data_IF_165277631014
#
_entry.id   IF_165277631014
#
_cell.length_a   1.000
_cell.length_b   1.000
_cell.length_c   1.000
_cell.angle_alpha   90.00
_cell.angle_beta   90.00
_cell.angle_gamma   90.00
#
_symmetry.space_group_name_H-M   'P 1'
#
loop_
_entity.id
_entity.type
_entity.pdbx_description
1 polymer ?
#
# COMPACT_ATOMS: atom_id res chain seq x y z
N UNK A 1 8.80 -0.86 -6.59
CA UNK A 1 10.22 0.20 -5.64
C UNK A 1 9.04 0.79 -4.48
N UNK A 2 9.00 0.98 -3.65
CA UNK A 2 8.10 2.11 -2.70
C UNK A 2 8.89 3.55 -3.15
N UNK A 3 7.95 4.20 -3.67
CA UNK A 3 8.15 5.55 -4.31
C UNK A 3 8.27 6.61 -2.82
N UNK A 4 9.03 6.24 -1.34
CA UNK A 4 9.40 7.36 -0.40
C UNK A 4 10.36 8.82 -1.47
N UNK A 5 9.31 9.30 -1.36
CA UNK A 5 9.66 10.79 -1.83
C UNK A 5 9.35 11.84 -0.87
N UNK A 6 10.32 12.27 -0.49
CA UNK A 6 10.54 13.60 0.24
C UNK A 6 9.80 14.90 -0.74
N UNK A 7 8.92 15.53 -0.78
CA UNK A 7 8.70 16.63 -1.46
C UNK A 7 8.09 17.93 -0.95
N UNK A 8 8.45 18.81 -1.64
CA UNK A 8 8.03 20.31 -1.02
C UNK A 8 6.01 20.30 -1.11
N UNK A 9 5.53 20.96 -0.02
CA UNK A 9 3.81 20.41 0.26
C UNK A 9 3.69 21.93 0.30
N UNK A 10 2.29 22.45 0.19
CA UNK A 10 2.05 23.74 0.45
C UNK A 10 0.86 23.27 1.56
N UNK A 11 1.25 24.15 2.47
CA UNK A 11 0.54 23.58 3.97
C UNK A 11 -0.79 24.83 3.96
N UNK A 12 -1.62 23.55 4.44
CA UNK A 12 -2.60 24.97 5.58
C UNK A 12 -2.69 24.01 6.84
N UNK A 13 -2.68 25.31 7.51
CA UNK A 13 -2.85 25.32 9.07
C UNK A 13 -4.18 25.40 9.97
N UNK A 14 -4.34 24.36 10.51
CA UNK A 14 -5.62 24.31 11.59
C UNK A 14 -5.58 24.21 13.07
N UNK A 15 -5.81 24.76 13.97
CA UNK A 15 -6.25 24.89 15.25
C UNK A 15 -5.94 23.26 15.92
N UNK A 16 -5.11 23.02 17.42
CA UNK A 16 -5.12 21.76 17.60
C UNK A 16 -5.91 22.02 18.70
N UNK A 17 -7.32 21.48 18.54
CA UNK A 17 -8.36 21.59 19.44
C UNK A 17 -8.30 20.93 21.60
N UNK A 18 -7.29 19.87 21.22
CA UNK A 18 -6.62 19.68 22.51
C UNK A 18 -5.49 19.67 23.41
N UNK A 19 -4.64 20.97 22.29
CA UNK A 19 -3.07 21.20 22.65
C UNK A 19 -3.16 23.31 22.85
N UNK A 20 -2.58 23.77 23.86
CA UNK A 20 -2.21 25.06 23.84
C UNK A 20 -1.04 25.27 23.19
N UNK A 21 -0.18 24.73 22.67
CA UNK A 21 1.23 24.11 22.11
C UNK A 21 1.48 24.30 20.46
N UNK A 22 0.48 23.32 20.35
CA UNK A 22 0.40 22.53 18.82
C UNK A 22 -0.37 23.35 17.74
N UNK A 23 -0.14 22.49 16.37
CA UNK A 23 -1.00 23.20 15.33
C UNK A 23 -1.04 21.52 14.49
N UNK A 24 -2.27 21.75 13.60
CA UNK A 24 -2.04 20.58 12.55
C UNK A 24 -1.67 21.04 11.46
N UNK A 25 -0.89 20.74 10.75
CA UNK A 25 -0.21 21.17 9.44
C UNK A 25 -0.75 20.31 8.79
N UNK A 26 -1.69 20.55 7.64
CA UNK A 26 -2.49 19.29 6.90
C UNK A 26 -1.42 19.70 5.30
N UNK A 27 -0.75 18.40 4.98
CA UNK A 27 -0.68 18.05 3.43
C UNK A 27 -1.28 17.20 2.55
N UNK A 28 -2.23 17.29 1.45
CA UNK A 28 -3.23 16.88 0.75
C UNK A 28 -4.44 16.23 1.68
N UNK A 29 -4.46 15.21 1.94
CA UNK A 29 -5.03 14.54 3.12
C UNK A 29 -4.80 14.40 4.39
N UNK A 30 -3.29 14.32 4.53
CA UNK A 30 -2.48 14.03 5.95
C UNK A 30 -2.86 14.98 6.69
N UNK A 31 -2.50 14.87 7.83
CA UNK A 31 -2.27 15.77 9.30
C UNK A 31 -0.87 15.56 9.62
N UNK A 32 -0.12 16.59 9.89
CA UNK A 32 1.18 16.44 10.89
C UNK A 32 0.99 17.47 11.89
N UNK A 33 1.35 16.97 13.51
CA UNK A 33 1.22 18.10 14.22
C UNK A 33 2.86 18.86 14.18
N UNK A 34 2.34 20.03 14.51
CA UNK A 34 3.47 20.76 14.47
C UNK A 34 3.80 21.88 15.44
N UNK A 35 4.52 22.89 15.91
CA UNK A 35 4.85 23.95 17.23
C UNK A 35 3.58 24.77 16.87
N UNK A 36 2.95 25.25 17.81
CA UNK A 36 1.81 26.36 17.27
C UNK A 36 3.06 28.12 16.94
N UNK A 37 2.49 28.29 15.35
CA UNK A 37 3.25 29.33 15.00
C UNK A 37 4.36 29.25 14.23
N UNK A 38 4.72 28.36 14.23
CA UNK A 38 5.80 27.56 13.41
C UNK A 38 5.48 27.88 11.91
N UNK A 39 4.07 27.66 11.44
CA UNK A 39 3.87 28.02 10.31
C UNK A 39 2.70 28.64 9.66
N UNK A 40 2.40 29.01 8.73
CA UNK A 40 0.80 29.82 8.16
C UNK A 40 0.27 29.07 6.65
N UNK A 41 -0.79 29.32 7.09
CA UNK A 41 -1.58 28.67 6.02
C UNK A 41 -1.12 29.47 4.91
N UNK A 42 -0.66 28.50 3.14
CA UNK A 42 0.01 29.13 2.45
C UNK A 42 1.68 29.01 2.59
N UNK A 43 1.78 28.45 3.64
CA UNK A 43 3.54 28.60 4.00
C UNK A 43 3.67 27.09 2.98
N UNK A 44 4.92 27.02 2.28
CA UNK A 44 5.81 26.05 1.65
C UNK A 44 6.61 25.01 2.72
N UNK A 45 6.31 23.81 2.98
CA UNK A 45 7.37 22.93 3.55
C UNK A 45 7.59 21.80 3.17
N UNK A 46 8.68 20.90 3.66
CA UNK A 46 8.96 19.50 3.04
C UNK A 46 8.29 18.21 3.60
N UNK A 47 7.73 17.83 3.29
CA UNK A 47 6.71 16.29 3.91
C UNK A 47 7.61 14.93 3.74
N UNK A 48 8.22 14.85 5.05
CA UNK A 48 8.77 13.83 4.88
C UNK A 48 7.42 12.27 5.50
N UNK A 49 6.77 11.51 4.52
CA UNK A 49 6.09 10.47 5.12
C UNK A 49 6.33 9.58 5.84
N UNK A 50 5.71 8.75 6.30
CA UNK A 50 5.84 7.59 7.09
C UNK A 50 6.72 6.60 6.31
N UNK A 51 7.24 5.69 7.68
CA UNK A 51 8.25 4.71 6.61
C UNK A 51 9.71 5.06 6.05
N UNK A 52 9.95 6.77 6.83
CA UNK A 52 10.50 7.25 6.34
C UNK A 52 12.24 6.59 7.21
N UNK A 53 13.47 6.34 7.40
CA UNK A 53 14.66 6.62 8.34
C UNK A 53 15.50 8.00 7.37
N UNK A 54 15.54 8.76 8.99
CA UNK A 54 16.37 9.92 9.23
C UNK A 54 17.59 9.82 9.43
N UNK A 55 18.64 10.39 8.80
CA UNK A 55 19.65 10.65 9.75
C UNK A 55 19.84 11.19 10.89
N UNK A 56 21.01 11.08 11.66
CA UNK A 56 20.71 11.49 13.22
C UNK A 56 21.22 13.08 13.07
N UNK A 57 21.94 13.58 12.34
CA UNK A 57 22.01 15.03 12.25
C UNK A 57 20.72 16.07 11.65
N UNK A 58 19.62 15.28 10.64
CA UNK A 58 18.97 15.91 10.58
C UNK A 58 17.47 15.58 11.83
N UNK A 59 17.41 14.77 12.23
CA UNK A 59 16.77 14.21 13.25
C UNK A 59 16.88 15.19 14.87
N UNK A 60 18.23 15.58 15.22
CA UNK A 60 18.79 16.67 15.77
C UNK A 60 18.50 18.14 15.44
N UNK A 61 18.20 18.67 13.73
CA UNK A 61 17.92 19.63 13.86
C UNK A 61 16.46 19.90 14.03
N UNK A 62 15.60 18.91 13.74
CA UNK A 62 14.41 18.95 13.99
C UNK A 62 13.93 18.95 15.96
N UNK A 63 14.29 18.69 16.22
CA UNK A 63 14.43 18.35 17.94
C UNK A 63 13.64 17.19 18.06
N UNK A 64 14.07 16.05 17.25
CA UNK A 64 13.01 15.12 17.45
C UNK A 64 13.74 13.62 18.03
N UNK A 65 15.02 14.15 18.18
CA UNK A 65 16.34 12.81 19.25
C UNK A 65 15.21 12.35 20.20
N UNK A 66 15.03 10.86 20.27
CA UNK A 66 15.06 10.17 20.78
C UNK A 66 13.21 10.03 21.15
N UNK A 67 12.50 10.37 19.89
CA UNK A 67 11.05 11.11 19.86
C UNK A 67 10.67 9.64 18.60
N UNK A 68 11.19 8.81 17.29
CA UNK A 68 11.19 8.42 16.47
C UNK A 68 11.12 6.77 16.85
N UNK A 69 10.30 6.05 15.92
CA UNK A 69 10.06 4.71 16.30
C UNK A 69 11.19 3.97 15.94
N UNK A 70 11.06 2.58 16.00
CA UNK A 70 12.21 2.06 16.11
C UNK A 70 13.25 2.09 16.86
N UNK A 71 14.46 0.47 17.05
CA UNK A 71 15.59 0.56 17.99
C UNK A 71 17.09 1.45 17.47
N UNK A 72 16.89 2.23 16.48
CA UNK A 72 17.56 3.00 15.64
C UNK A 72 16.84 4.43 16.05
N UNK A 73 15.58 4.82 17.07
CA UNK A 73 14.99 5.94 17.04
C UNK A 73 14.59 7.04 15.96
N UNK A 74 14.85 6.57 14.94
CA UNK A 74 14.92 7.42 13.47
C UNK A 74 14.01 6.95 12.62
N UNK A 75 12.98 6.17 12.99
CA UNK A 75 11.76 5.77 11.73
C UNK A 75 10.80 6.83 11.90
N UNK A 76 10.28 7.14 10.93
CA UNK A 76 9.05 7.91 11.02
C UNK A 76 7.70 7.27 11.19
N UNK A 77 6.62 7.05 12.14
CA UNK A 77 5.64 6.16 12.16
C UNK A 77 4.63 7.37 12.63
N UNK A 78 3.00 7.01 11.95
CA UNK A 78 1.86 8.01 12.62
C UNK A 78 1.65 7.55 14.26
N UNK A 79 1.76 8.96 14.48
CA UNK A 79 1.25 8.60 16.34
C UNK A 79 0.38 9.65 16.71
N UNK A 80 -0.13 9.37 17.47
CA UNK A 80 -1.40 10.20 17.99
C UNK A 80 -0.86 10.88 19.12
N UNK A 81 -1.19 12.67 19.14
CA UNK A 81 -0.58 13.21 19.94
C UNK A 81 -1.50 14.18 20.38
N UNK A 82 -1.91 13.93 21.69
CA UNK A 82 -3.52 14.99 22.31
C UNK A 82 -4.36 14.37 21.30
N UNK A 83 -4.81 13.11 21.22
CA UNK A 83 -5.41 12.32 20.45
C UNK A 83 -6.27 12.98 18.84
N UNK A 84 -4.91 13.59 18.14
CA UNK A 84 -5.04 13.99 17.32
C UNK A 84 -4.41 12.51 16.01
N UNK A 85 -4.66 12.71 15.18
CA UNK A 85 -3.31 11.56 14.61
C UNK A 85 -2.58 12.67 13.74
N UNK A 86 -1.43 12.25 13.82
CA UNK A 86 -0.07 13.06 13.03
C UNK A 86 0.75 12.14 12.29
N UNK A 87 0.57 12.20 11.43
CA UNK A 87 1.09 11.63 10.05
C UNK A 87 2.28 12.06 9.29
N UNK A 88 3.59 11.47 9.33
CA UNK A 88 4.69 11.94 8.46
C UNK A 88 5.37 13.54 9.08
N UNK A 89 6.20 13.92 8.36
CA UNK A 89 6.69 14.96 9.72
C UNK A 89 6.87 16.52 8.49
N UNK A 90 6.53 17.29 8.96
CA UNK A 90 6.98 18.96 7.91
C UNK A 90 7.94 19.45 8.24
N UNK A 91 8.82 19.69 7.72
CA UNK A 91 9.86 20.39 7.90
C UNK A 91 10.66 21.42 6.30
N UNK A 92 11.45 22.07 7.37
CA UNK A 92 12.12 22.99 6.70
C UNK A 92 13.76 23.36 7.10
N UNK A 93 14.75 21.85 6.64
CA UNK A 93 15.79 21.60 6.79
C UNK A 93 16.81 22.97 6.27
N UNK A 94 17.74 23.25 7.16
CA UNK A 94 18.86 23.95 6.62
C UNK A 94 19.40 23.82 5.36
N UNK A 95 19.09 22.39 4.91
CA UNK A 95 19.75 22.29 3.38
C UNK A 95 18.68 22.64 2.09
N UNK A 96 17.66 22.86 3.13
CA UNK A 96 16.52 23.61 1.49
C UNK A 96 16.33 25.30 2.23
N UNK A 97 16.56 25.43 3.10
CA UNK A 97 16.27 27.27 3.34
C UNK A 97 16.52 28.05 2.82
N UNK A 98 17.24 27.98 1.25
CA UNK A 98 17.62 28.78 0.29
C UNK A 98 17.42 28.32 -1.16
N UNK A 99 16.13 27.42 -1.17
CA UNK A 99 15.53 26.64 -2.19
C UNK A 99 13.99 27.37 -2.41
N UNK A 100 13.74 27.64 -3.39
CA UNK A 100 12.16 27.92 -3.86
C UNK A 100 11.99 26.59 -3.99
N UNK A 101 10.43 26.21 -2.27
CA UNK A 101 9.94 25.49 -2.83
C UNK A 101 8.62 24.95 -3.32
N UNK A 102 8.26 25.90 -3.97
CA UNK A 102 7.38 26.52 -4.16
C UNK A 102 7.21 25.76 -6.26
N UNK A 103 8.93 26.67 -6.86
CA UNK A 103 9.08 25.87 -7.48
C UNK A 103 9.71 24.45 -8.21
N UNK A 104 10.18 24.08 -6.55
CA UNK A 104 10.21 22.54 -6.65
C UNK A 104 9.43 21.65 -6.51
N UNK A 105 8.20 21.96 -5.99
CA UNK A 105 6.62 21.69 -5.63
C UNK A 105 6.51 21.26 -7.41
N UNK A 106 6.52 22.32 -8.04
CA UNK A 106 5.97 22.14 -9.83
C UNK A 106 7.06 21.20 -10.43
N UNK A 107 8.23 21.40 -10.47
CA UNK A 107 8.87 20.09 -10.55
C UNK A 107 9.19 18.79 -9.99
N UNK A 108 8.41 18.18 -9.14
CA UNK A 108 8.01 17.26 -8.89
C UNK A 108 9.66 16.89 -7.92
N UNK A 109 10.26 17.81 -7.51
CA UNK A 109 11.52 17.36 -7.01
C UNK A 109 11.52 16.73 -5.72
N UNK A 110 12.46 15.69 -5.62
CA UNK A 110 12.13 14.79 -3.84
C UNK A 110 13.89 15.19 -3.53
N UNK A 111 13.81 15.09 -2.70
CA UNK A 111 14.75 15.66 -1.64
C UNK A 111 14.96 14.72 -0.14
N UNK A 112 14.57 13.34 -0.92
CA UNK A 112 15.08 12.08 -0.08
C UNK A 112 16.92 12.25 0.02
N UNK A 113 17.26 11.99 -1.09
CA UNK A 113 18.75 11.77 -1.24
C UNK A 113 19.45 12.90 -1.10
N UNK A 114 19.05 14.19 -0.87
CA UNK A 114 20.29 15.69 -0.45
C UNK A 114 19.84 15.61 0.82
N UNK A 115 18.63 14.70 1.65
CA UNK A 115 18.45 14.25 3.09
C UNK A 115 19.04 13.41 3.52
N UNK A 116 19.65 12.60 3.05
CA UNK A 116 19.98 10.96 3.60
C UNK A 116 18.70 10.42 4.15
N UNK A 117 17.59 10.74 3.74
CA UNK A 117 16.25 9.60 3.98
C UNK A 117 16.06 8.58 3.07
N UNK A 118 15.85 7.50 4.19
CA UNK A 118 15.79 6.37 2.92
C UNK A 118 14.18 5.63 3.42
N UNK A 119 14.25 4.77 3.02
CA UNK A 119 13.20 4.00 2.82
C UNK A 119 12.92 2.84 4.14
N UNK A 120 12.77 2.46 5.54
CA UNK A 120 12.82 1.74 6.29
C UNK A 120 12.21 -0.02 5.67
N UNK A 121 12.73 -0.81 5.41
CA UNK A 121 12.39 -1.96 5.01
C UNK A 121 12.30 -3.31 5.67
N UNK A 122 10.94 -3.72 5.89
CA UNK A 122 10.99 -4.92 7.15
C UNK A 122 11.92 -6.01 7.39
N UNK A 123 12.16 -6.36 8.07
CA UNK A 123 12.89 -8.05 8.18
C UNK A 123 12.22 -8.72 6.63
N UNK A 124 12.23 -9.66 5.87
CA UNK A 124 11.79 -11.13 5.59
C UNK A 124 11.51 -11.73 6.40
N UNK A 125 10.38 -12.40 6.71
CA UNK A 125 10.46 -13.77 7.58
C UNK A 125 10.47 -14.93 7.07
N UNK A 126 11.42 -16.23 7.62
CA UNK A 126 12.40 -17.09 7.14
C UNK A 126 11.43 -17.77 6.07
N UNK A 127 9.93 -18.18 6.33
CA UNK A 127 9.35 -18.90 5.65
C UNK A 127 8.72 -17.82 4.47
N UNK A 128 8.70 -16.68 4.19
CA UNK A 128 8.65 -16.26 3.00
C UNK A 128 9.97 -15.98 2.00
N UNK A 129 11.09 -16.05 2.91
CA UNK A 129 12.34 -16.19 2.13
C UNK A 129 12.40 -17.52 1.26
N UNK A 130 13.22 -17.29 0.03
CA UNK A 130 13.31 -18.52 -0.62
C UNK A 130 14.43 -18.05 -2.16
N UNK A 131 14.75 -18.90 -2.71
CA UNK A 131 15.91 -18.61 -3.52
C UNK A 131 14.84 -18.07 -4.41
N UNK A 132 15.90 -17.04 -5.11
CA UNK A 132 15.22 -16.06 -6.13
C UNK A 132 15.69 -16.38 -7.52
N UNK A 133 14.85 -16.71 -8.97
CA UNK A 133 15.43 -16.46 -10.19
C UNK A 133 14.83 -15.73 -10.77
N UNK A 134 15.84 -15.52 -12.05
CA UNK A 134 14.92 -14.41 -12.92
C UNK A 134 13.94 -14.74 -13.76
N UNK A 135 12.90 -14.20 -13.86
CA UNK A 135 11.42 -14.24 -14.35
C UNK A 135 10.74 -13.28 -15.27
N UNK A 136 11.34 -13.06 -16.61
CA UNK A 136 10.99 -12.02 -17.36
C UNK A 136 9.50 -11.76 -17.92
N UNK A 137 8.99 -12.85 -18.17
CA UNK A 137 7.29 -12.98 -18.52
C UNK A 137 6.59 -12.74 -17.39
N UNK A 138 6.98 -13.04 -15.69
CA UNK A 138 6.37 -12.29 -14.83
C UNK A 138 5.65 -10.89 -14.63
N UNK A 139 4.60 -10.90 -15.10
CA UNK A 139 3.87 -9.91 -14.60
C UNK A 139 4.54 -9.26 -13.29
N UNK A 140 5.10 -7.29 -13.49
CA UNK A 140 5.30 -6.89 -12.77
C UNK A 140 4.63 -6.29 -11.40
N UNK A 141 4.34 -6.41 -10.16
CA UNK A 141 3.58 -5.54 -8.98
C UNK A 141 3.21 -4.48 -9.60
N UNK A 142 1.86 -3.90 -9.30
CA UNK A 142 1.81 -2.66 -9.42
C UNK A 142 1.74 -1.94 -7.97
N UNK A 143 2.62 -0.93 -8.18
CA UNK A 143 1.72 -0.02 -6.63
C UNK A 143 0.59 0.74 -6.31
N UNK A 144 0.15 0.33 -5.33
CA UNK A 144 -1.14 1.35 -5.13
C UNK A 144 -1.17 2.24 -3.72
N UNK A 145 -0.92 3.57 -4.17
CA UNK A 145 -0.59 4.75 -3.32
C UNK A 145 -1.76 4.98 -2.58
N UNK A 146 -1.32 5.76 -1.13
CA UNK A 146 -2.83 6.40 -0.51
C UNK A 146 -3.50 7.52 -1.11
N UNK A 147 -4.79 7.54 -1.22
CA UNK A 147 -5.81 8.35 -1.50
C UNK A 147 -5.09 10.02 -1.29
N UNK A 148 -4.57 9.69 0.18
CA UNK A 148 -4.30 10.72 0.91
C UNK A 148 -2.96 11.59 0.41
N UNK A 149 -2.48 10.97 0.23
CA UNK A 149 -1.57 11.55 -0.68
C UNK A 149 -2.20 12.37 -2.44
N UNK A 150 -2.34 11.97 -3.10
CA UNK A 150 -3.01 11.80 -4.34
C UNK A 150 -4.59 12.01 -4.42
N UNK A 151 -5.47 12.87 -3.73
CA UNK A 151 -6.97 13.48 -3.57
C UNK A 151 -7.40 13.51 -4.85
N UNK A 152 -6.48 14.26 -6.03
CA UNK A 152 -7.41 13.98 -7.45
C UNK A 152 -7.11 12.88 -7.82
N UNK A 153 -6.78 11.42 -7.86
CA UNK A 153 -6.86 10.28 -7.82
C UNK A 153 -8.23 9.99 -8.66
N UNK A 154 -9.39 10.66 -7.80
CA UNK A 154 -10.82 9.94 -8.01
C UNK A 154 -11.74 11.59 -7.95
N UNK A 155 -12.08 11.51 -8.92
CA UNK A 155 -13.40 12.64 -9.09
C UNK A 155 -14.16 12.20 -7.89
N UNK A 156 -15.07 13.48 -7.76
CA UNK A 156 -16.22 13.39 -6.46
C UNK A 156 -16.93 12.98 -7.13
N UNK A 157 -17.75 11.84 -6.84
CA UNK A 157 -18.92 11.01 -7.61
C UNK A 157 -18.68 10.16 -8.61
N UNK A 158 -17.80 9.87 -9.06
CA UNK A 158 -17.26 8.86 -9.74
C UNK A 158 -17.62 7.30 -9.40
N UNK A 159 -18.07 6.29 -10.32
CA UNK A 159 -18.33 5.30 -10.15
C UNK A 159 -17.43 4.25 -9.52
N UNK A 160 -17.43 3.67 -8.37
CA UNK A 160 -15.72 3.24 -7.75
C UNK A 160 -16.47 1.56 -7.11
N UNK A 161 -15.44 0.81 -6.88
CA UNK A 161 -16.02 -0.14 -6.43
C UNK A 161 -14.70 -0.60 -5.13
N UNK A 162 -15.23 -0.61 -3.71
CA UNK A 162 -13.96 -0.75 -2.93
C UNK A 162 -14.03 -1.77 -2.43
N UNK A 163 -12.73 -2.71 -1.91
CA UNK A 163 -12.51 -3.38 -1.72
C UNK A 163 -11.94 -4.11 -0.21
N UNK A 164 -12.22 -4.65 0.95
CA UNK A 164 -11.07 -4.90 2.09
C UNK A 164 -9.61 -4.98 1.39
N UNK A 165 -8.84 -4.43 2.22
CA UNK A 165 -7.50 -3.96 2.46
C UNK A 165 -6.89 -5.34 3.10
N UNK A 166 -6.67 -6.54 2.91
CA UNK A 166 -6.24 -7.84 3.83
C UNK A 166 -4.61 -7.21 3.87
N UNK A 167 -4.37 -7.06 5.68
CA UNK A 167 -3.10 -7.36 6.09
C UNK A 167 -2.43 -8.72 6.13
N UNK A 168 -1.80 -8.45 5.13
CA UNK A 168 -1.11 -10.04 5.11
C UNK A 168 0.12 -9.69 4.48
N UNK A 169 0.93 -10.59 3.19
CA UNK A 169 1.97 -10.61 2.85
C UNK A 169 1.42 -10.45 1.04
N UNK A 170 1.72 -9.69 0.13
CA UNK A 170 2.11 -9.46 -1.15
C UNK A 170 2.00 -10.59 -2.04
N UNK A 171 1.74 -11.39 -2.83
CA UNK A 171 1.40 -12.62 -3.45
C UNK A 171 1.30 -12.14 -4.76
N UNK A 172 2.49 -12.54 -5.58
CA UNK A 172 2.35 -12.71 -7.11
C UNK A 172 2.56 -13.72 -7.44
N UNK A 173 1.11 -14.21 -8.46
CA UNK A 173 1.36 -15.21 -9.64
C UNK A 173 1.46 -14.83 -11.37
N UNK A 174 1.94 -15.31 -12.06
CA UNK A 174 2.05 -15.64 -13.84
C UNK A 174 2.12 -16.82 -13.77
N UNK A 175 1.57 -16.94 -14.54
CA UNK A 175 1.03 -18.38 -16.02
C UNK A 175 1.54 -17.41 -17.09
N UNK A 176 2.51 -18.11 -17.88
CA UNK A 176 3.17 -17.53 -18.80
C UNK A 176 3.74 -18.77 -20.30
N UNK A 177 3.04 -18.88 -21.37
CA UNK A 177 3.89 -20.53 -21.82
C UNK A 177 3.40 -21.80 -21.06
N UNK A 178 2.68 -21.36 -20.18
CA UNK A 178 2.54 -22.64 -19.92
C UNK A 178 3.67 -23.17 -18.47
N UNK A 179 4.35 -21.95 -17.91
CA UNK A 179 5.13 -21.89 -16.70
C UNK A 179 5.00 -21.01 -15.93
N UNK A 180 4.66 -21.76 -14.52
CA UNK A 180 4.26 -21.00 -13.32
C UNK A 180 5.15 -20.05 -12.39
N UNK A 181 5.30 -18.52 -12.49
CA UNK A 181 5.76 -18.34 -11.83
C UNK A 181 5.31 -17.56 -10.54
N UNK A 182 5.89 -17.58 -9.26
CA UNK A 182 5.40 -16.88 -8.05
C UNK A 182 6.32 -16.41 -7.48
N UNK A 183 5.85 -14.62 -6.66
CA UNK A 183 6.73 -14.17 -6.25
C UNK A 183 5.90 -13.34 -4.78
N UNK A 184 6.99 -12.64 -4.33
CA UNK A 184 6.44 -11.38 -3.37
C UNK A 184 6.64 -10.11 -4.50
N UNK A 185 5.44 -9.21 -3.67
CA UNK A 185 6.20 -7.79 -4.22
C UNK A 185 7.14 -7.23 -4.48
N UNK A 186 8.44 -7.31 -3.47
CA UNK A 186 9.79 -6.57 -3.94
C UNK A 186 10.36 -7.06 -4.68
N UNK A 187 10.24 -8.70 -5.24
CA UNK A 187 10.72 -9.29 -6.40
C UNK A 187 10.18 -9.19 -7.62
N UNK A 188 8.70 -9.11 -7.44
CA UNK A 188 8.05 -8.94 -8.87
C UNK A 188 8.21 -7.60 -9.43
N UNK A 189 8.17 -6.72 -8.67
CA UNK A 189 8.65 -5.40 -9.26
C UNK A 189 10.15 -5.35 -9.98
N UNK A 190 10.77 -6.41 -9.71
CA UNK A 190 12.29 -6.69 -10.36
C UNK A 190 12.17 -8.08 -10.98
N UNK A 191 11.17 -8.29 -12.02
CA UNK A 191 11.13 -9.47 -12.62
C UNK A 191 11.53 -10.85 -12.05
N UNK A 192 11.67 -11.01 -10.95
CA UNK A 192 12.30 -12.32 -10.50
C UNK A 192 11.39 -12.65 -9.67
N UNK A 193 11.49 -14.30 -9.53
CA UNK A 193 10.70 -15.15 -8.64
C UNK A 193 10.98 -16.07 -8.08
N UNK A 194 10.25 -16.87 -7.14
CA UNK A 194 10.79 -17.25 -6.39
C UNK A 194 10.98 -18.86 -6.29
N UNK A 195 12.12 -19.47 -6.44
CA UNK A 195 12.17 -21.23 -7.06
C UNK A 195 10.93 -21.88 -6.05
N UNK A 196 10.81 -22.47 -6.77
CA UNK A 196 9.21 -23.44 -6.52
C UNK A 196 9.98 -24.22 -5.44
N UNK A 197 9.66 -24.66 -4.26
CA UNK A 197 9.68 -24.67 -2.59
C UNK A 197 7.97 -25.36 -2.27
N UNK A 198 7.62 -26.47 -2.36
CA UNK A 198 6.27 -26.35 -1.59
C UNK A 198 6.37 -25.95 0.37
N UNK A 199 7.44 -25.65 0.63
CA UNK A 199 7.70 -25.27 2.12
C UNK A 199 7.44 -23.71 1.75
N UNK A 200 7.74 -23.17 1.24
CA UNK A 200 7.94 -21.71 0.98
C UNK A 200 6.12 -21.12 1.00
N UNK A 201 5.74 -20.01 2.01
CA UNK A 201 4.50 -20.03 2.74
C UNK A 201 3.73 -19.11 1.00
N UNK A 202 4.51 -18.57 -0.09
CA UNK A 202 4.15 -18.53 -1.33
C UNK A 202 3.27 -19.59 -1.93
N UNK A 203 4.06 -20.43 -2.34
CA UNK A 203 4.11 -21.45 -3.28
C UNK A 203 3.33 -22.60 -2.70
N UNK A 204 3.09 -22.28 -1.22
CA UNK A 204 1.92 -23.20 -0.93
C UNK A 204 0.43 -22.78 -0.69
N UNK A 205 0.87 -21.41 -0.82
CA UNK A 205 -0.88 -20.64 -0.57
C UNK A 205 -1.08 -20.76 -2.21
N UNK A 206 -0.57 -20.50 -3.07
CA UNK A 206 -1.20 -20.59 -4.38
C UNK A 206 -1.21 -22.41 -5.04
N UNK A 207 -0.49 -23.07 -4.74
CA UNK A 207 -0.62 -24.68 -4.63
C UNK A 207 -2.36 -24.86 -4.18
N UNK A 208 -2.19 -24.44 -3.00
CA UNK A 208 -3.28 -25.14 -2.50
C UNK A 208 -5.07 -24.77 -2.50
N UNK A 209 -4.83 -23.38 -3.05
CA UNK A 209 -6.01 -22.83 -3.38
C UNK A 209 -6.25 -23.05 -5.15
N UNK A 210 -5.36 -23.97 -5.69
CA UNK A 210 -5.27 -24.39 -7.32
C UNK A 210 -5.74 -23.29 -8.01
N UNK A 211 -4.19 -22.27 -7.82
CA UNK A 211 -4.12 -20.67 -8.66
C UNK A 211 -3.51 -20.77 -9.88
N UNK A 212 -2.60 -22.33 -10.50
CA UNK A 212 -2.09 -22.56 -11.72
C UNK A 212 -3.25 -23.28 -12.36
N UNK A 213 -4.05 -23.75 -11.72
CA UNK A 213 -5.31 -24.58 -12.43
C UNK A 213 -6.33 -23.92 -12.84
N UNK A 214 -6.63 -22.62 -12.04
CA UNK A 214 -7.17 -22.06 -12.57
C UNK A 214 -6.90 -20.87 -13.49
N UNK A 215 -5.79 -20.29 -13.36
CA UNK A 215 -5.06 -19.75 -14.12
C UNK A 215 -5.20 -20.31 -15.66
N UNK A 216 -5.23 -21.31 -15.49
CA UNK A 216 -4.98 -22.29 -17.08
C UNK A 216 -6.27 -21.90 -17.36
N UNK A 217 -7.58 -22.50 -16.91
CA UNK A 217 -8.99 -21.85 -17.03
C UNK A 217 -9.16 -20.60 -17.41
N UNK A 218 -8.96 -19.63 -16.79
CA UNK A 218 -8.43 -18.38 -17.27
C UNK A 218 -7.86 -17.86 -19.04
N UNK A 219 -7.15 -18.31 -18.74
CA UNK A 219 -6.10 -18.49 -20.30
C UNK A 219 -6.86 -19.22 -21.37
N UNK A 220 -7.62 -19.95 -21.06
CA UNK A 220 -8.99 -21.00 -22.23
C UNK A 220 -9.85 -19.81 -22.18
N UNK A 221 -10.77 -19.51 -21.40
CA UNK A 221 -12.13 -18.72 -21.14
C UNK A 221 -11.37 -17.15 -21.83
N UNK A 222 -10.52 -16.69 -21.67
CA UNK A 222 -10.20 -15.52 -22.91
C UNK A 222 -9.10 -15.22 -23.77
N UNK A 223 -8.84 -16.48 -24.17
CA UNK A 223 -8.10 -16.90 -25.28
C UNK A 223 -6.60 -16.47 -25.09
N UNK A 224 -5.88 -16.19 -24.24
CA UNK A 224 -4.93 -15.81 -23.85
C UNK A 224 -3.53 -16.42 -23.10
N UNK A 225 -2.62 -16.02 -23.68
CA UNK A 225 -1.13 -17.14 -23.25
C UNK A 225 -0.50 -16.44 -22.30
N UNK A 226 -1.04 -15.25 -21.23
CA UNK A 226 -0.51 -14.89 -20.20
C UNK A 226 -1.59 -14.37 -19.08
N UNK A 227 -1.29 -15.01 -17.92
CA UNK A 227 -2.53 -14.57 -17.20
C UNK A 227 -1.98 -14.28 -15.62
N UNK A 228 -1.92 -13.23 -14.97
CA UNK A 228 -1.63 -12.94 -13.70
C UNK A 228 -2.76 -12.49 -12.74
N UNK A 229 -2.25 -13.25 -11.23
CA UNK A 229 -3.30 -13.48 -10.45
C UNK A 229 -2.60 -12.71 -8.77
N UNK A 230 -2.73 -11.70 -8.75
CA UNK A 230 -2.13 -10.71 -8.08
C UNK A 230 -3.15 -11.10 -6.26
N UNK A 231 -2.89 -11.48 -5.36
CA UNK A 231 -3.02 -11.68 -4.21
C UNK A 231 -2.36 -11.63 -2.64
N UNK A 232 -3.56 -11.75 -1.65
CA UNK A 232 -2.78 -11.66 -0.19
C UNK A 232 -2.57 -12.99 0.23
N UNK A 233 -1.01 -13.29 0.66
CA UNK A 233 -1.56 -14.21 1.79
C UNK A 233 -1.64 -13.36 3.13
N UNK A 234 -2.44 -14.43 4.22
CA UNK A 234 -2.89 -13.64 5.39
C UNK A 234 -2.64 -15.03 6.28
N UNK A 235 -2.81 -14.48 7.77
CA UNK A 235 -2.84 -15.71 8.97
C UNK A 235 -1.97 -15.45 10.28
N UNK A 236 -2.45 -15.96 11.10
CA UNK A 236 -1.48 -16.10 11.82
C UNK A 236 -0.13 -16.85 12.04
N UNK A 237 1.21 -15.81 12.26
CA UNK A 237 2.64 -15.78 11.54
C UNK A 237 2.84 -15.61 10.45
N UNK A 238 1.91 -14.70 9.65
CA UNK A 238 2.53 -14.03 8.34
C UNK A 238 2.20 -12.63 8.75
N UNK A 239 1.56 -12.04 9.55
CA UNK A 239 1.58 -10.68 10.42
C UNK A 239 0.47 -11.17 11.18
N UNK A 240 0.55 -9.55 12.20
CA UNK A 240 -0.32 -9.36 13.43
C UNK A 240 -1.66 -9.70 13.11
N UNK A 241 -2.52 -9.41 11.95
CA UNK A 241 -3.74 -9.44 12.08
C UNK A 241 -3.87 -10.81 11.09
N UNK A 242 -4.77 -11.66 11.79
CA UNK A 242 -4.73 -13.45 11.45
C UNK A 242 -6.26 -13.19 10.79
N UNK A 243 -6.84 -13.03 10.70
CA UNK A 243 -8.15 -13.31 10.11
C UNK A 243 -9.03 -14.51 10.39
N UNK A 244 -8.85 -14.97 11.47
CA UNK A 244 -9.04 -16.11 11.49
C UNK A 244 -8.31 -17.71 10.54
N UNK A 245 -7.12 -17.09 9.86
CA UNK A 245 -6.49 -18.14 9.26
C UNK A 245 -4.54 -18.36 9.78
N UNK A 246 -4.32 -19.50 9.55
CA UNK A 246 -3.00 -20.07 10.45
C UNK A 246 -1.92 -19.88 9.03
N UNK A 247 -0.90 -19.14 8.94
CA UNK A 247 0.14 -19.38 7.88
C UNK A 247 0.95 -20.24 8.21
N UNK A 248 0.83 -21.33 9.19
CA UNK A 248 1.69 -22.40 9.35
C UNK A 248 1.17 -23.69 8.86
N UNK A 249 -0.44 -23.51 9.06
CA UNK A 249 -1.11 -24.81 8.67
C UNK A 249 -0.45 -24.89 7.40
N UNK A 250 -1.33 -26.32 6.21
CA UNK A 250 -1.48 -26.53 5.21
C UNK A 250 -2.01 -25.97 4.21
N UNK A 251 -3.16 -25.10 4.52
CA UNK A 251 -3.55 -24.17 3.55
C UNK A 251 -3.97 -22.60 4.31
N UNK A 252 -2.79 -21.83 3.98
CA UNK A 252 -3.27 -20.36 4.68
C UNK A 252 -4.23 -19.68 4.10
N UNK A 253 -4.34 -18.31 4.65
CA UNK A 253 -5.46 -17.85 4.05
C UNK A 253 -4.63 -17.20 3.12
N UNK A 254 -5.66 -17.30 1.43
CA UNK A 254 -5.61 -16.22 0.39
C UNK A 254 -6.81 -16.05 -0.31
N UNK A 255 -6.38 -14.67 -0.46
CA UNK A 255 -7.45 -14.03 -1.13
C UNK A 255 -6.74 -13.20 -2.32
N UNK A 256 -6.97 -13.09 -3.55
CA UNK A 256 -7.24 -12.19 -5.13
C UNK A 256 -7.87 -11.45 -5.09
N UNK A 257 -6.97 -9.85 -5.30
CA UNK A 257 -7.69 -9.02 -5.46
C UNK A 257 -7.40 -8.31 -6.63
N UNK A 258 -6.83 -8.77 -7.88
CA UNK A 258 -6.30 -8.18 -9.33
C UNK A 258 -5.94 -9.49 -9.99
N UNK A 259 -6.50 -9.00 -11.03
CA UNK A 259 -6.18 -9.56 -12.41
C UNK A 259 -5.76 -8.92 -13.48
N UNK A 260 -4.56 -9.54 -14.56
CA UNK A 260 -4.20 -9.08 -15.58
C UNK A 260 -3.93 -10.53 -16.49
N UNK A 261 -4.03 -9.88 -17.95
CA UNK A 261 -4.26 -10.70 -18.74
C UNK A 261 -3.16 -10.19 -20.08
N UNK A 262 -2.85 -11.29 -21.03
CA UNK A 262 -2.08 -10.26 -22.09
C UNK A 262 -2.37 -11.94 -23.01
N UNK A 263 -2.19 -11.25 -24.89
CA UNK A 263 -2.00 -12.34 -25.50
C UNK A 263 -0.95 -12.10 -26.25
N UNK A 264 -0.36 -13.07 -26.90
CA UNK A 264 0.26 -13.07 -27.87
C UNK A 264 1.89 -12.05 -27.71
N UNK A 265 2.48 -11.99 -26.39
CA UNK A 265 3.48 -11.08 -25.88
C UNK A 265 2.84 -9.48 -25.85
N UNK A 266 1.90 -9.84 -25.79
CA UNK A 266 1.28 -7.56 -26.14
C UNK A 266 0.58 -7.02 -24.98
N UNK A 267 0.19 -5.68 -24.81
CA UNK A 267 0.54 -5.32 -23.59
C UNK A 267 -0.67 -5.47 -22.57
N UNK A 268 -0.61 -5.52 -21.09
CA UNK A 268 -0.96 -5.94 -20.24
C UNK A 268 -2.30 -5.36 -20.15
N UNK A 269 -3.35 -6.46 -20.00
CA UNK A 269 -4.60 -5.85 -19.68
C UNK A 269 -5.10 -5.75 -18.28
N UNK A 270 -5.32 -5.06 -17.60
CA UNK A 270 -6.32 -5.11 -15.98
C UNK A 270 -7.68 -5.60 -16.04
N UNK A 271 -7.67 -6.14 -15.64
CA UNK A 271 -9.68 -6.81 -15.78
C UNK A 271 -10.19 -5.78 -14.69
N UNK A 272 -11.60 -5.16 -15.01
CA UNK A 272 -12.10 -4.36 -13.81
C UNK A 272 -12.55 -5.18 -13.08
N UNK A 273 -13.48 -4.21 -12.25
CA UNK A 273 -13.86 -5.30 -10.73
C UNK A 273 -14.60 -6.19 -11.03
N UNK A 274 -15.50 -5.77 -12.06
CA UNK A 274 -16.86 -6.57 -12.14
C UNK A 274 -16.40 -8.28 -13.19
N UNK A 275 -15.60 -7.68 -14.10
CA UNK A 275 -14.55 -8.80 -14.98
C UNK A 275 -13.87 -9.44 -13.70
N UNK A 276 -13.28 -9.13 -12.92
CA UNK A 276 -12.33 -9.75 -11.65
C UNK A 276 -13.32 -10.92 -11.11
N UNK A 277 -14.11 -10.17 -10.38
CA UNK A 277 -15.27 -10.95 -9.70
C UNK A 277 -16.40 -11.63 -9.94
N UNK A 278 -16.59 -11.78 -11.18
CA UNK A 278 -16.97 -12.70 -12.00
C UNK A 278 -16.10 -13.88 -12.36
N UNK A 279 -15.14 -13.44 -12.83
CA UNK A 279 -14.33 -14.81 -13.41
C UNK A 279 -13.71 -15.39 -11.95
N UNK A 280 -13.28 -14.99 -11.11
CA UNK A 280 -12.35 -15.23 -10.01
C UNK A 280 -13.74 -16.16 -9.07
N UNK A 281 -14.80 -15.88 -9.16
CA UNK A 281 -16.45 -16.75 -8.72
C UNK A 281 -16.42 -18.12 -9.77
N UNK A 282 -16.42 -17.88 -11.35
CA UNK A 282 -16.16 -19.31 -11.76
C UNK A 282 -15.04 -20.12 -12.23
N UNK A 283 -13.58 -19.60 -11.48
CA UNK A 283 -12.73 -20.17 -11.70
C UNK A 283 -12.52 -20.74 -10.29
N UNK A 284 -13.20 -20.40 -9.22
CA UNK A 284 -13.29 -20.90 -7.54
C UNK A 284 -12.05 -20.61 -6.80
N UNK A 285 -11.67 -19.16 -7.19
CA UNK A 285 -11.20 -18.56 -6.36
C UNK A 285 -11.54 -17.55 -5.45
N UNK A 286 -10.52 -17.72 -4.31
CA UNK A 286 -11.44 -16.80 -3.57
C UNK A 286 -10.94 -15.67 -3.52
N UNK A 287 -11.76 -14.58 -3.50
CA UNK A 287 -11.65 -12.84 -3.81
C UNK A 287 -11.56 -12.13 -2.57
N UNK A 288 -10.98 -10.89 -2.24
CA UNK A 288 -11.16 -10.66 -1.74
C UNK A 288 -12.38 -9.58 -1.07
N UNK A 289 -13.34 -9.29 -0.35
CA UNK A 289 -14.37 -9.35 0.14
C UNK A 289 -14.90 -7.50 -0.77
N UNK A 290 -15.77 -7.43 -1.38
CA UNK A 290 -16.32 -6.23 -2.32
C UNK A 290 -17.01 -5.48 -0.57
N UNK A 291 -16.80 -4.37 -0.23
CA UNK A 291 -17.37 -4.07 0.95
C UNK A 291 -17.90 -2.47 0.33
N UNK A 292 -18.25 -1.40 -0.75
CA UNK A 292 -18.25 -0.66 -1.70
C UNK A 292 -18.80 -0.52 -2.96
N UNK A 293 -19.99 -0.55 -3.42
CA UNK A 293 -20.26 -0.02 -5.00
C UNK A 293 -21.09 1.47 -4.67
N UNK A 294 -20.69 2.27 -5.64
CA UNK A 294 -20.90 3.73 -5.77
C UNK A 294 -20.56 4.56 -5.75
N UNK A 295 -20.70 6.31 -5.73
CA UNK A 295 -20.45 7.24 -6.12
C UNK A 295 -19.15 7.65 -5.26
N UNK A 296 -18.03 7.80 -5.28
CA UNK A 296 -16.82 8.14 -4.67
C UNK A 296 -17.09 9.23 -3.85
N UNK A 297 -17.02 9.10 -2.62
CA UNK A 297 -17.32 10.23 -1.33
C UNK A 297 -15.84 9.41 -0.48
N UNK A 298 -14.83 10.48 -0.56
CA UNK A 298 -13.49 10.64 0.54
C UNK A 298 -13.81 10.18 2.04
N UNK A 299 -15.08 10.95 2.79
CA UNK A 299 -15.56 10.76 3.83
C UNK A 299 -15.90 9.40 3.88
N UNK A 300 -17.15 9.09 2.98
CA UNK A 300 -17.67 7.52 3.42
C UNK A 300 -16.62 6.22 3.68
N UNK A 301 -16.12 6.21 2.27
CA UNK A 301 -15.03 5.44 1.85
C UNK A 301 -13.49 5.43 3.29
N UNK A 302 -13.46 6.41 4.22
CA UNK A 302 -12.58 6.46 4.89
C UNK A 302 -13.41 6.05 6.38
N UNK A 303 -14.75 6.25 6.38
CA UNK A 303 -15.59 5.43 7.69
C UNK A 303 -15.40 4.18 7.46
N UNK A 304 -15.91 3.40 6.42
CA UNK A 304 -15.55 2.44 5.56
C UNK A 304 -14.59 1.62 6.26
N UNK A 305 -13.34 2.13 5.50
CA UNK A 305 -11.84 2.11 5.90
C UNK A 305 -11.23 1.14 7.22
N UNK A 306 -12.22 2.51 8.37
CA UNK A 306 -11.47 2.47 9.61
C UNK A 306 -12.68 1.06 10.81
N UNK A 307 -13.57 0.52 9.50
CA UNK A 307 -14.39 -0.42 10.05
C UNK A 307 -13.80 -1.97 10.60
N UNK A 308 -14.66 -2.75 11.28
CA UNK A 308 -14.18 -4.07 11.42
C UNK A 308 -14.05 -5.19 10.18
N UNK A 309 -13.17 -5.77 10.13
CA UNK A 309 -12.98 -6.98 9.11
C UNK A 309 -13.97 -7.36 8.44
N UNK A 310 -14.36 -7.85 7.25
CA UNK A 310 -15.13 -9.14 7.02
C UNK A 310 -14.55 -10.00 6.37
N UNK A 311 -13.36 -10.55 6.48
CA UNK A 311 -12.82 -11.94 5.69
C UNK A 311 -12.92 -12.59 6.71
N UNK A 312 -13.06 -12.37 7.68
CA UNK A 312 -12.94 -14.08 9.02
C UNK A 312 -14.38 -14.57 9.08
N UNK A 313 -15.41 -13.13 8.72
CA UNK A 313 -17.15 -13.37 9.13
C UNK A 313 -17.57 -13.19 10.88
N UNK A 314 -16.28 -12.83 11.16
CA UNK A 314 -16.75 -12.12 12.88
C UNK A 314 -16.23 -10.82 12.92
N UNK A 315 -15.63 -10.33 12.39
CA UNK A 315 -15.17 -8.61 12.70
C UNK A 315 -13.98 -9.35 13.53
N UNK A 316 -13.60 -10.23 13.92
CA UNK A 316 -12.24 -10.71 14.81
C UNK A 316 -11.18 -9.32 15.48
N UNK A 317 -11.19 -8.25 14.53
CA UNK A 317 -10.04 -7.15 14.93
C UNK A 317 -10.77 -6.22 13.64
N UNK A 318 -10.06 -5.16 13.68
CA UNK A 318 -10.10 -3.72 12.92
C UNK A 318 -9.76 -4.17 11.53
N UNK A 319 -10.11 -3.60 10.46
CA UNK A 319 -9.79 -3.86 9.20
C UNK A 319 -8.36 -2.62 9.25
N UNK A 320 -8.09 -3.27 8.07
CA UNK A 320 -6.24 -2.49 7.85
C UNK A 320 -6.97 -1.31 6.97
N UNK A 321 -8.00 -1.51 5.83
CA UNK A 321 -7.98 0.09 4.94
C UNK A 321 -9.25 -0.64 4.03
N UNK A 322 -8.93 0.12 2.69
CA UNK A 322 -9.71 -0.34 1.72
C UNK A 322 -8.82 -0.33 0.73
N UNK A 323 -8.68 -1.05 -0.66
CA UNK A 323 -8.75 -0.30 -1.86
C UNK A 323 -9.57 -0.06 -3.10
N UNK A 324 -9.33 0.81 -3.20
CA UNK A 324 -10.66 1.53 -3.96
C UNK A 324 -9.94 1.20 -5.63
N UNK A 325 -10.92 1.60 -6.69
CA UNK A 325 -11.10 1.18 -8.04
C UNK A 325 -11.72 2.33 -8.75
N UNK A 326 -11.71 2.52 -9.83
CA UNK A 326 -13.22 3.06 -10.46
C UNK A 326 -13.92 1.53 -10.79
N UNK A 327 -15.20 1.61 -11.13
CA UNK A 327 -16.07 0.34 -11.87
C UNK A 327 -15.52 -0.18 -13.37
N UNK A 328 -15.13 0.92 -13.87
CA UNK A 328 -14.09 0.53 -15.08
C UNK A 328 -13.20 1.50 -15.37
N UNK A 329 -12.15 0.21 -15.75
CA UNK A 329 -10.58 0.48 -15.31
C UNK A 329 -10.27 1.52 -16.33
N UNK A 330 -9.37 2.49 -15.63
CA UNK A 330 -9.13 3.94 -16.42
C UNK A 330 -7.44 4.77 -16.00
N UNK A 331 -6.90 5.09 -17.06
CA UNK A 331 -5.38 5.69 -17.09
C UNK A 331 -5.31 6.80 -15.45
N UNK A 332 -4.61 6.55 -14.97
CA UNK A 332 -4.35 7.89 -13.82
C UNK A 332 -3.44 8.77 -14.30
N UNK A 333 -3.38 9.99 -15.03
CA UNK A 333 -2.35 10.98 -15.44
C UNK A 333 -1.70 11.27 -13.83
N UNK A 334 -2.50 11.63 -12.47
CA UNK A 334 -2.32 11.67 -11.55
C UNK A 334 -0.78 10.56 -10.61
N UNK A 335 -1.08 9.37 -10.45
CA UNK A 335 -0.37 8.27 -10.40
C UNK A 335 0.45 7.77 -11.96
N UNK A 336 0.13 8.22 -13.16
CA UNK A 336 1.42 7.60 -14.22
C UNK A 336 0.96 6.40 -14.58
N UNK A 337 -0.39 5.74 -14.07
CA UNK A 337 -0.86 4.41 -14.00
C UNK A 337 -2.39 4.35 -14.03
N UNK A 338 -2.56 2.88 -13.33
CA UNK A 338 -3.79 2.70 -12.77
C UNK A 338 -4.78 3.96 -11.84
N UNK A 339 -5.93 4.42 -12.07
CA UNK A 339 -6.62 4.62 -11.11
C UNK A 339 -6.87 3.62 -9.84
N UNK A 340 -5.85 3.12 -9.28
CA UNK A 340 -6.09 2.70 -7.88
C UNK A 340 -5.28 2.85 -6.55
N UNK A 341 -6.27 3.08 -5.92
CA UNK A 341 -5.75 4.31 -4.50
C UNK A 341 -6.27 3.00 -3.25
N UNK A 342 -5.73 3.36 -2.29
CA UNK A 342 -6.18 2.57 -0.43
C UNK A 342 -6.15 3.77 -0.09
N UNK A 343 -7.29 3.54 1.07
CA UNK A 343 -7.95 4.22 2.36
C UNK A 343 -7.25 3.68 3.24
N UNK A 344 -6.14 4.05 3.86
CA UNK A 344 -5.70 3.21 4.74
C UNK A 344 -6.40 3.99 6.07
N UNK A 345 -6.75 2.95 7.62
CA UNK A 345 -7.72 3.60 8.56
C UNK A 345 -6.90 4.18 9.99
N UNK A 346 -6.84 5.09 10.69
CA UNK A 346 -6.27 5.61 11.32
C UNK A 346 -6.50 4.27 12.23
N UNK A 347 -6.90 4.01 12.89
CA UNK A 347 -6.94 2.96 14.11
C UNK A 347 -5.84 1.85 13.57
N UNK A 348 -5.70 1.51 12.42
CA UNK A 348 -4.49 0.80 11.89
C UNK A 348 -3.31 0.94 12.09
N UNK A 349 -3.01 2.06 11.58
CA UNK A 349 -1.56 2.89 11.61
C UNK A 349 -1.20 3.04 13.26
N UNK A 350 -1.98 3.17 13.99
CA UNK A 350 -1.79 3.84 15.34
C UNK A 350 -2.20 2.60 16.32
N UNK A 351 -2.13 0.93 15.81
CA UNK A 351 -2.54 -0.10 16.53
C UNK A 351 -1.16 -0.39 17.55
N UNK A 352 -1.20 -1.00 18.61
CA UNK A 352 -0.35 -1.65 19.31
C UNK A 352 0.49 -2.79 18.68
N UNK A 353 1.56 -2.82 19.17
CA UNK A 353 1.85 -4.31 19.09
C UNK A 353 1.95 -4.76 17.09
N UNK A 354 1.62 -3.80 16.27
CA UNK A 354 1.45 -4.29 14.71
C UNK A 354 2.58 -4.48 14.15
N UNK A 355 2.56 -5.35 13.10
CA UNK A 355 3.45 -5.55 12.53
C UNK A 355 3.48 -5.23 10.77
N UNK A 356 4.64 -5.37 10.11
CA UNK A 356 4.63 -4.66 8.98
C UNK A 356 5.49 -5.60 7.68
N UNK A 357 5.73 -6.80 7.99
CA UNK A 357 6.47 -7.48 7.21
C UNK A 357 6.32 -7.60 5.49
N UNK A 358 7.20 -7.68 4.84
CA UNK A 358 7.19 -7.36 2.93
C UNK A 358 7.89 -8.67 2.34
#
# INVERSE_FOLDING_TARGET
MSTLRVTAERLTIHPHDNADALELAQVGLYRAVVAKGQYRTGDWALYIPEGALLPDDLIAELGLTGRLAGSGRDRVKAVRLRGELSQGIVCVPAAVRDVDLATAHAEGRDFAGELGVTKWVPPIPVHMAGEVVAAPDLVPWIEIEDVKRYPALFEAGEPVVATEKIHGTACAFTLAGGEAFVSSKGFSAKRMAIRRDPANLYWRAVETHGVPEAAQRIAALLDVDRVAVFGEVYGRGVQDLAYGADGKSERPGYAVFDVAVSADGGSVRWLDADETARLLGEVGLPAVPRLYEGPFDTGALMELASGRETVSGSGAHLREGLVVRPAVERYSPVTGGRAIGKFVSPAYLTRKGGTEYE
#
